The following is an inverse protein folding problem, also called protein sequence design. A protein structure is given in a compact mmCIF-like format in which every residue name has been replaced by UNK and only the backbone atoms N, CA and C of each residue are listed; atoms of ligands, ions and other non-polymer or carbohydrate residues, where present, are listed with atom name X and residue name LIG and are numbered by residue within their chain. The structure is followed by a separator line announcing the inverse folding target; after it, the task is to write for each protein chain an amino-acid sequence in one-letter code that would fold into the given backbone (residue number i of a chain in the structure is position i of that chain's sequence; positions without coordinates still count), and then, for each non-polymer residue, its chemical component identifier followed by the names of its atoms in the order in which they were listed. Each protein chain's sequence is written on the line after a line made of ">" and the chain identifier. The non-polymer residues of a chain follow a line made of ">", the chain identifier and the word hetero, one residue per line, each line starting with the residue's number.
data_IF_280430204431
#
_entry.id   IF_280430204431
#
_cell.length_a   1.000
_cell.length_b   1.000
_cell.length_c   1.000
_cell.angle_alpha   90.00
_cell.angle_beta   90.00
_cell.angle_gamma   90.00
#
_symmetry.space_group_name_H-M   'P 1'
#
loop_
_entity.id
_entity.type
_entity.pdbx_description
1 polymer ?
#
# COMPACT_ATOMS: atom_id res chain seq x y z
N UNK A 1 -0.54 5.99 -13.50
CA UNK A 1 0.00 5.59 -12.21
C UNK A 1 0.72 4.87 -12.40
N UNK A 2 2.00 5.04 -13.15
CA UNK A 2 3.42 3.84 -13.47
C UNK A 2 4.48 4.25 -12.00
N UNK A 3 4.30 4.70 -11.14
CA UNK A 3 4.97 5.13 -10.11
C UNK A 3 4.84 3.53 -9.29
N UNK A 4 3.31 3.51 -9.17
CA UNK A 4 2.81 2.47 -8.24
C UNK A 4 3.13 0.80 -8.96
N UNK A 5 3.27 0.66 -9.80
CA UNK A 5 3.89 -0.30 -10.80
C UNK A 5 5.32 -0.23 -10.43
N UNK A 6 6.14 0.95 -10.61
CA UNK A 6 7.52 0.66 -10.88
C UNK A 6 8.15 0.21 -9.10
N UNK A 7 7.51 0.93 -8.08
CA UNK A 7 7.73 0.37 -6.79
C UNK A 7 7.53 -0.94 -6.05
N UNK A 8 6.41 -1.26 -6.45
CA UNK A 8 5.33 -2.82 -6.62
C UNK A 8 5.96 -3.88 -7.49
N UNK A 9 7.22 -3.38 -8.66
CA UNK A 9 7.45 -4.47 -9.20
C UNK A 9 9.43 -4.66 -8.43
N UNK A 10 9.68 -3.41 -7.58
CA UNK A 10 10.99 -3.58 -7.11
C UNK A 10 10.85 -4.24 -5.85
N UNK A 11 9.46 -4.06 -4.84
CA UNK A 11 9.02 -5.25 -3.56
C UNK A 11 8.71 -6.62 -4.09
N UNK A 12 8.52 -7.15 -5.32
CA UNK A 12 8.21 -7.88 -5.80
C UNK A 12 9.38 -8.74 -6.15
N UNK A 13 10.18 -7.85 -6.43
CA UNK A 13 11.67 -8.75 -6.91
C UNK A 13 12.42 -9.29 -5.59
N UNK A 14 11.95 -8.41 -4.62
CA UNK A 14 12.31 -9.37 -3.01
C UNK A 14 12.08 -10.67 -2.92
N UNK A 15 11.15 -10.89 -3.35
CA UNK A 15 10.10 -12.24 -2.56
C UNK A 15 10.77 -13.47 -2.79
N UNK A 16 11.21 -13.89 -3.63
CA UNK A 16 11.71 -15.25 -3.85
C UNK A 16 13.74 -15.04 -3.43
N UNK A 17 14.00 -13.99 -3.50
CA UNK A 17 15.04 -13.42 -2.74
C UNK A 17 15.64 -15.02 -1.69
N UNK A 18 17.05 -15.43 -1.60
CA UNK A 18 17.73 -15.67 -0.27
C UNK A 18 17.49 -15.06 0.88
N UNK A 19 17.35 -15.39 2.14
CA UNK A 19 17.09 -14.59 3.02
C UNK A 19 18.45 -13.28 3.51
N UNK A 20 19.30 -13.60 3.39
CA UNK A 20 20.42 -12.93 3.40
C UNK A 20 20.61 -11.64 2.34
N UNK A 21 20.10 -11.87 1.07
CA UNK A 21 19.90 -11.12 -0.08
C UNK A 21 18.59 -10.19 0.31
N UNK A 22 17.71 -10.73 0.78
CA UNK A 22 16.08 -10.13 0.83
C UNK A 22 16.17 -9.23 2.07
N UNK A 23 17.04 -9.49 3.13
CA UNK A 23 17.10 -8.67 4.55
C UNK A 23 17.82 -7.19 3.09
N UNK A 24 18.95 -7.72 3.01
CA UNK A 24 20.01 -6.33 2.30
C UNK A 24 18.89 -5.56 1.22
N UNK A 25 18.26 -6.14 0.18
CA UNK A 25 17.21 -5.14 -0.86
C UNK A 25 16.28 -4.46 -0.23
N UNK A 26 15.90 -5.05 1.00
CA UNK A 26 14.46 -4.80 1.26
C UNK A 26 15.11 -3.51 2.44
N UNK A 27 16.21 -3.29 2.95
CA UNK A 27 16.69 -1.97 3.86
C UNK A 27 16.86 -1.14 2.16
N UNK A 28 17.44 -1.56 1.79
CA UNK A 28 17.68 -0.77 0.62
C UNK A 28 16.82 -0.33 -0.24
N UNK A 29 15.27 -0.90 -0.22
CA UNK A 29 14.18 -0.25 -0.30
C UNK A 29 13.53 0.85 0.81
N UNK A 30 13.49 0.47 1.88
CA UNK A 30 13.12 1.35 3.59
C UNK A 30 13.64 2.05 3.15
N UNK A 31 15.37 2.47 3.01
CA UNK A 31 16.06 3.87 3.00
C UNK A 31 16.42 4.18 2.10
N UNK A 32 15.61 4.31 0.71
CA UNK A 32 14.95 5.00 -0.23
C UNK A 32 14.50 5.23 -1.14
N UNK A 33 13.69 4.22 -1.81
CA UNK A 33 12.45 4.45 -2.47
C UNK A 33 11.21 4.48 -2.01
N UNK A 34 11.11 3.28 -1.20
CA UNK A 34 9.82 3.08 -0.72
C UNK A 34 9.57 4.36 0.52
N UNK A 35 10.14 5.23 0.66
CA UNK A 35 10.23 6.64 1.07
C UNK A 35 9.71 7.78 0.54
N UNK A 36 10.62 7.60 -1.03
CA UNK A 36 10.66 8.67 -1.73
C UNK A 36 9.30 8.53 -2.50
N UNK A 37 8.72 7.17 -3.19
CA UNK A 37 7.11 6.93 -3.90
C UNK A 37 6.19 7.26 -2.79
N UNK A 38 5.82 6.94 -1.63
CA UNK A 38 5.64 7.44 -0.54
C UNK A 38 5.03 8.86 -0.11
N UNK A 39 6.06 9.53 0.05
CA UNK A 39 6.04 11.13 -0.38
C UNK A 39 5.24 11.55 -1.48
N UNK A 40 5.91 11.17 -2.42
CA UNK A 40 5.48 11.79 -3.95
C UNK A 40 3.71 11.45 -4.36
N UNK A 41 3.62 10.47 -3.55
CA UNK A 41 1.94 9.88 -3.65
C UNK A 41 0.93 10.20 -2.72
N UNK A 42 1.76 11.08 -1.78
CA UNK A 42 0.80 11.54 -0.69
C UNK A 42 0.44 13.15 -1.19
N UNK A 43 2.12 13.69 -1.74
CA UNK A 43 2.05 15.24 -2.00
C UNK A 43 1.10 14.79 -3.45
N UNK A 44 0.69 14.06 -3.78
CA UNK A 44 0.31 13.66 -5.81
C UNK A 44 -1.47 13.75 -4.60
N UNK A 45 -2.07 13.00 -4.61
CA UNK A 45 -3.02 12.75 -3.34
C UNK A 45 -3.56 14.44 -3.04
N UNK A 46 -3.02 15.16 -2.21
CA UNK A 46 -3.08 16.59 -2.01
C UNK A 46 -3.43 17.32 -2.72
N UNK A 47 -2.75 17.23 -3.96
CA UNK A 47 -2.69 18.27 -5.08
C UNK A 47 -3.90 18.16 -5.89
N UNK A 48 -4.95 16.66 -5.68
CA UNK A 48 -6.06 16.62 -6.75
C UNK A 48 -7.01 16.59 -5.18
N UNK A 49 -6.63 17.31 -4.41
CA UNK A 49 -7.64 17.31 -3.50
C UNK A 49 -8.13 16.70 -2.36
N UNK A 50 -7.18 15.74 -2.04
CA UNK A 50 -7.10 14.67 -0.97
C UNK A 50 -7.85 13.80 -0.62
N UNK A 51 -8.84 13.10 -1.80
CA UNK A 51 -10.11 12.61 -1.74
C UNK A 51 -9.93 11.18 -2.33
N UNK A 52 -9.28 11.38 -4.19
CA UNK A 52 -8.90 10.11 -4.77
C UNK A 52 -8.07 11.02 -5.55
N UNK A 53 -7.25 9.90 -6.07
CA UNK A 53 -6.18 10.60 -7.27
C UNK A 53 -6.90 10.50 -8.49
N UNK A 54 -8.03 10.92 -8.65
CA UNK A 54 -8.77 11.06 -10.06
C UNK A 54 -10.08 12.28 -9.69
N UNK A 55 -9.71 13.58 -9.23
CA UNK A 55 -10.95 14.53 -8.36
C UNK A 55 -12.05 13.97 -7.44
N UNK A 56 -12.90 13.76 -7.33
CA UNK A 56 -13.89 13.74 -6.31
C UNK A 56 -14.55 12.19 -6.58
N UNK A 57 -13.39 10.80 -7.36
CA UNK A 57 -14.28 9.70 -7.41
C UNK A 57 -13.45 8.74 -7.67
N UNK A 58 -13.89 7.54 -7.01
CA UNK A 58 -12.90 6.70 -7.14
C UNK A 58 -12.75 5.86 -8.25
N UNK A 59 -10.85 5.50 -8.27
CA UNK A 59 -11.27 5.20 -9.84
C UNK A 59 -9.48 3.71 -9.77
N UNK A 60 -8.71 3.47 -10.67
CA UNK A 60 -8.14 2.29 -11.02
C UNK A 60 -6.83 2.83 -9.82
N UNK A 61 -6.26 4.27 -10.10
CA UNK A 61 -5.19 4.75 -9.44
C UNK A 61 -5.54 4.36 -7.94
N UNK A 62 -6.49 4.36 -7.54
CA UNK A 62 -6.69 4.58 -5.53
C UNK A 62 -7.14 3.03 -5.12
N UNK A 63 -7.66 2.13 -6.34
CA UNK A 63 -7.06 0.55 -5.89
C UNK A 63 -5.75 0.10 -6.09
N UNK A 64 -5.06 0.96 -6.91
CA UNK A 64 -3.70 0.31 -7.36
C UNK A 64 -2.75 1.08 -5.97
N UNK A 65 -3.02 1.93 -5.18
CA UNK A 65 -2.57 2.90 -4.39
C UNK A 65 -2.80 2.19 -2.77
N UNK A 66 -4.42 1.70 -2.36
CA UNK A 66 -5.03 1.11 -1.27
C UNK A 66 -3.95 -0.49 -1.14
N UNK A 67 -3.59 -1.44 -2.53
CA UNK A 67 -2.65 -2.47 -2.70
C UNK A 67 -1.47 -1.97 -2.27
N UNK A 68 -0.67 -1.47 -2.40
CA UNK A 68 0.69 -1.06 -2.40
C UNK A 68 0.64 -1.03 -0.79
N UNK A 69 -0.09 -0.08 -0.20
CA UNK A 69 -0.38 0.39 0.93
C UNK A 69 -0.73 -0.73 2.27
N UNK A 70 -1.94 -1.30 2.06
CA UNK A 70 -2.30 -2.69 2.60
C UNK A 70 -0.69 -4.07 2.57
N UNK A 71 -0.08 -3.95 1.65
CA UNK A 71 0.95 -4.66 1.13
C UNK A 71 2.13 -4.47 2.30
N UNK A 72 2.68 -3.10 2.36
CA UNK A 72 3.76 -2.23 3.35
C UNK A 72 2.84 -2.29 4.74
N UNK A 73 1.28 -2.35 5.34
CA UNK A 73 0.98 -2.31 6.52
C UNK A 73 0.89 -3.78 7.10
N UNK A 74 0.80 -4.61 6.55
CA UNK A 74 0.26 -6.01 6.52
C UNK A 74 1.20 -6.72 7.60
N UNK A 75 2.26 -6.38 7.25
CA UNK A 75 3.47 -7.39 8.51
C UNK A 75 4.19 -8.36 7.31
N UNK A 76 3.82 -8.69 6.39
CA UNK A 76 4.13 -10.23 5.67
C UNK A 76 5.68 -9.18 4.85
N UNK A 77 5.84 -8.43 4.66
CA UNK A 77 7.04 -8.14 4.16
C UNK A 77 8.15 -8.20 5.34
N UNK A 78 8.94 -9.09 5.60
CA UNK A 78 9.73 -8.99 6.40
C UNK A 78 11.36 -7.75 6.06
N UNK A 79 12.00 -7.42 6.97
CA UNK A 79 12.74 -6.46 7.59
C UNK A 79 12.55 -5.10 6.82
N UNK A 80 11.00 -4.76 6.23
CA UNK A 80 9.96 -3.64 6.13
C UNK A 80 9.27 -3.01 7.38
N UNK A 81 10.01 -1.90 7.88
CA UNK A 81 8.82 -1.32 8.84
C UNK A 81 7.31 -1.35 8.60
N UNK A 82 5.83 -1.65 9.73
CA UNK A 82 4.74 -1.37 9.11
C UNK A 82 4.38 -0.63 9.46
N UNK A 83 4.98 0.56 9.94
CA UNK A 83 4.69 2.43 10.59
C UNK A 83 5.30 3.15 9.27
N UNK A 84 5.76 2.40 8.54
CA UNK A 84 6.71 3.65 7.48
C UNK A 84 5.70 4.15 6.38
N UNK A 85 4.49 3.81 5.82
CA UNK A 85 3.90 4.46 5.30
C UNK A 85 3.09 5.71 6.39
N UNK A 86 2.84 5.41 7.56
CA UNK A 86 2.42 6.32 8.76
C UNK A 86 3.44 6.94 8.93
N UNK A 87 4.33 7.02 8.68
CA UNK A 87 5.60 8.14 9.09
C UNK A 87 5.84 9.30 8.19
N UNK A 88 5.56 8.31 6.88
CA UNK A 88 6.06 9.15 5.38
C UNK A 88 4.93 9.85 4.91
N UNK A 89 3.76 9.30 4.58
CA UNK A 89 2.48 9.82 3.84
C UNK A 89 1.12 9.40 4.92
N UNK A 90 0.90 9.89 6.04
CA UNK A 90 -0.21 9.24 6.52
C UNK A 90 -1.74 9.86 5.68
N UNK A 91 -1.67 10.81 4.77
CA UNK A 91 -3.05 10.84 4.15
C UNK A 91 -2.92 9.70 3.23
N UNK A 92 -2.00 8.66 2.73
CA UNK A 92 -2.31 7.87 1.87
C UNK A 92 -2.71 6.54 3.02
N UNK A 93 -2.61 6.47 3.69
CA UNK A 93 -3.03 5.34 5.41
C UNK A 93 -4.81 6.13 5.34
N UNK A 94 -5.13 7.01 5.36
CA UNK A 94 -6.26 7.57 5.80
C UNK A 94 -6.93 7.45 4.87
N UNK A 95 -6.41 7.48 3.35
CA UNK A 95 -6.98 7.26 1.61
C UNK A 95 -7.45 5.86 1.50
N UNK A 96 -6.14 4.99 2.05
CA UNK A 96 -6.39 3.16 2.05
C UNK A 96 -8.06 2.98 3.03
N UNK A 97 -7.78 3.56 3.94
CA UNK A 97 -9.15 3.22 4.58
C UNK A 97 -10.33 3.77 4.32
N UNK A 98 -10.39 4.77 3.71
CA UNK A 98 -11.48 5.16 2.43
C UNK A 98 -12.05 4.38 1.64
N UNK A 99 -10.77 3.73 0.82
CA UNK A 99 -11.26 3.05 -0.42
C UNK A 99 -11.76 1.93 0.02
N UNK A 100 -11.08 0.88 1.31
CA UNK A 100 -11.60 0.18 2.04
C UNK A 100 -13.13 0.00 2.58
N UNK A 101 -13.39 0.97 3.09
CA UNK A 101 -14.70 1.34 3.22
C UNK A 101 -15.90 1.92 1.73
N UNK A 102 -15.66 2.02 1.04
CA UNK A 102 -16.47 1.87 -0.51
C UNK A 102 -17.10 1.23 -0.24
N UNK A 103 -18.45 1.51 -0.47
CA UNK A 103 -19.26 0.45 -0.10
C UNK A 103 -19.17 -1.36 -1.60
N UNK A 104 -19.14 -0.21 -2.64
CA UNK A 104 -19.05 -1.25 -3.72
C UNK A 104 -17.24 -2.13 -3.38
N UNK A 105 -16.14 -1.84 -2.84
CA UNK A 105 -15.02 -2.78 -2.66
C UNK A 105 -15.35 -3.49 -1.48
N UNK A 106 -16.13 -2.98 -0.33
CA UNK A 106 -16.82 -4.01 0.50
C UNK A 106 -17.69 -5.10 0.49
N UNK A 107 -18.56 -4.80 -0.88
CA UNK A 107 -19.61 -5.67 -1.64
C UNK A 107 -18.21 -6.79 -2.51
N UNK A 108 -17.17 -6.49 -2.84
CA UNK A 108 -16.26 -7.01 -4.18
C UNK A 108 -15.80 -8.02 -2.88
N UNK A 109 -15.05 -7.76 -1.44
CA UNK A 109 -14.72 -8.52 -0.84
C UNK A 109 -15.35 -9.59 0.30
N UNK A 110 -16.79 -8.93 0.19
CA UNK A 110 -17.20 -10.04 0.75
C UNK A 110 -18.01 -10.69 -0.16
N UNK A 111 -18.67 -10.78 -1.41
CA UNK A 111 -18.34 -11.91 -2.01
C UNK A 111 -17.74 -12.65 -2.33
N UNK A 112 -16.25 -12.28 -2.78
CA UNK A 112 -14.63 -12.97 -3.12
C UNK A 112 -14.06 -13.32 -1.74
N UNK A 113 -13.98 -13.12 -0.68
CA UNK A 113 -13.37 -13.51 0.45
C UNK A 113 -13.02 -15.38 0.50
N UNK A 114 -12.20 -15.53 0.27
CA UNK A 114 -12.50 -17.05 0.62
C UNK A 114 -11.62 -16.90 2.18
N UNK A 115 -12.91 -17.60 3.35
CA UNK A 115 -12.36 -17.54 4.87
C UNK A 115 -10.98 -18.16 4.45
N UNK A 116 -9.75 -18.03 5.31
CA UNK A 116 -8.75 -19.49 5.49
C UNK A 116 -7.62 -18.79 5.42
N UNK A 117 -7.63 -18.00 4.35
CA UNK A 117 -5.69 -17.69 3.91
C UNK A 117 -5.07 -16.78 5.06
N UNK A 118 -4.44 -16.79 6.14
CA UNK A 118 -3.90 -15.66 6.63
C UNK A 118 -4.67 -14.83 7.36
N UNK A 119 -5.00 -15.08 8.61
CA UNK A 119 -5.82 -13.90 9.46
C UNK A 119 -4.94 -12.61 9.35
N UNK A 120 -5.33 -11.13 8.92
CA UNK A 120 -5.62 -9.75 9.04
C UNK A 120 -5.75 -9.44 10.81
N UNK A 121 -5.13 -8.77 11.24
CA UNK A 121 -5.00 -8.89 13.04
C UNK A 121 -6.39 -7.71 13.00
N UNK A 122 -7.50 -8.55 14.26
CA UNK A 122 -8.66 -7.57 14.22
C UNK A 122 -8.27 -6.14 14.53
N UNK A 123 -8.31 -5.18 13.70
CA UNK A 123 -8.15 -3.85 13.65
C UNK A 123 -9.51 -3.97 12.88
N UNK A 124 -10.88 -3.82 13.81
CA UNK A 124 -12.13 -3.69 13.61
C UNK A 124 -11.55 -2.18 12.96
N UNK A 125 -12.29 -1.70 11.92
CA UNK A 125 -12.55 -0.73 10.77
C UNK A 125 -14.05 -0.25 10.91
#
# INVERSE_FOLDING_TARGET
>A
MGAVEDITSQIAATVLLPENEKKTRRKALVDGPIPFYLTRLGQRLEAHGGRYFAGDRLSVADLKVLMLIRQLTSGVLDHVPMDLTERMAPALVEHSERVMNDARVKAYYAEHWIAGLTAVPSRSW
#
